data_IF_189874253133
#
_entry.id   IF_189874253133
#
_cell.length_a   1.000
_cell.length_b   1.000
_cell.length_c   1.000
_cell.angle_alpha   90.00
_cell.angle_beta   90.00
_cell.angle_gamma   90.00
#
_symmetry.space_group_name_H-M   'P 1'
#
loop_
_entity.id
_entity.type
_entity.pdbx_description
1 polymer ?
#
# COMPACT_ATOMS: atom_id res chain seq x y z
N UNK A 1 10.21 -14.18 0.64
CA UNK A 1 9.34 -13.20 -0.03
C UNK A 1 8.20 -14.00 -0.27
N UNK A 2 6.65 -13.03 0.02
CA UNK A 2 5.17 -13.36 -0.71
C UNK A 2 4.95 -12.32 -1.12
N UNK A 3 4.70 -12.33 -2.20
CA UNK A 3 2.93 -11.14 -3.16
C UNK A 3 2.04 -11.75 -3.26
N UNK A 4 1.00 -11.80 -2.68
CA UNK A 4 0.07 -12.15 -1.91
C UNK A 4 -0.86 -13.20 -3.61
N UNK A 5 -1.04 -12.03 -4.26
CA UNK A 5 -2.12 -12.51 -5.62
C UNK A 5 -1.29 -13.45 -6.25
N UNK A 6 0.03 -13.78 -6.38
CA UNK A 6 0.48 -14.48 -6.94
C UNK A 6 0.50 -15.65 -6.40
N UNK A 7 0.83 -15.56 -5.47
CA UNK A 7 0.78 -16.74 -4.06
C UNK A 7 -0.27 -17.34 -4.14
N UNK A 8 -1.62 -16.97 -4.79
CA UNK A 8 -3.06 -18.09 -4.75
C UNK A 8 -4.23 -17.24 -3.45
N UNK A 9 -3.56 -15.98 -3.24
CA UNK A 9 -4.27 -15.37 -2.10
C UNK A 9 -5.65 -14.77 -2.61
N UNK A 10 -5.91 -14.79 -3.86
CA UNK A 10 -7.77 -14.49 -4.23
C UNK A 10 -8.63 -15.79 -3.77
N UNK A 11 -7.75 -17.04 -3.80
CA UNK A 11 -8.31 -18.39 -4.25
C UNK A 11 -9.20 -18.75 -5.60
N UNK A 12 -9.06 -19.81 -5.72
CA UNK A 12 -10.00 -20.30 -7.18
C UNK A 12 -11.22 -19.56 -7.03
N UNK A 13 -12.32 -19.38 -6.26
CA UNK A 13 -13.41 -18.59 -6.45
C UNK A 13 -13.36 -17.51 -6.76
N UNK A 14 -12.26 -16.61 -7.03
CA UNK A 14 -11.92 -15.26 -7.65
C UNK A 14 -11.43 -15.30 -8.81
N UNK A 15 -10.75 -16.49 -9.59
CA UNK A 15 -10.04 -16.94 -10.80
C UNK A 15 -11.46 -17.43 -11.33
N UNK A 16 -12.66 -17.39 -10.83
CA UNK A 16 -13.71 -18.44 -11.85
C UNK A 16 -14.86 -17.61 -12.40
N UNK A 17 -14.80 -16.52 -11.21
CA UNK A 17 -15.48 -15.61 -11.61
C UNK A 17 -15.30 -14.53 -13.20
N UNK A 18 -16.48 -14.01 -13.91
CA UNK A 18 -16.20 -13.28 -14.66
C UNK A 18 -15.92 -11.56 -14.81
N UNK A 19 -15.28 -11.29 -13.76
CA UNK A 19 -14.31 -10.15 -13.46
C UNK A 19 -13.35 -10.43 -13.66
N UNK A 20 -13.02 -11.91 -15.20
CA UNK A 20 -11.49 -11.68 -15.76
C UNK A 20 -10.78 -10.11 -15.44
N UNK A 21 -11.10 -9.16 -15.79
CA UNK A 21 -10.24 -7.78 -16.31
C UNK A 21 -9.82 -7.13 -14.80
N UNK A 22 -10.82 -7.28 -13.90
CA UNK A 22 -9.86 -7.23 -12.51
C UNK A 22 -8.83 -8.11 -11.88
N UNK A 23 -9.29 -9.19 -12.02
CA UNK A 23 -8.12 -10.00 -11.40
C UNK A 23 -7.28 -10.23 -11.98
N UNK A 24 -6.98 -10.12 -13.68
CA UNK A 24 -5.63 -10.11 -14.18
C UNK A 24 -4.92 -8.55 -13.65
N UNK A 25 -5.76 -7.70 -13.80
CA UNK A 25 -4.80 -6.09 -13.40
C UNK A 25 -4.67 -6.59 -12.34
N UNK A 26 -4.94 -6.51 -11.14
CA UNK A 26 -4.18 -7.30 -9.78
C UNK A 26 -3.12 -7.90 -9.97
N UNK A 27 -3.40 -8.91 -10.59
CA UNK A 27 -2.24 -9.99 -10.90
C UNK A 27 -1.08 -9.56 -11.38
N UNK A 28 -1.16 -8.96 -12.55
CA UNK A 28 -0.36 -7.72 -13.34
C UNK A 28 0.57 -6.86 -12.44
N UNK A 29 0.18 -6.04 -11.71
CA UNK A 29 0.46 -5.04 -10.71
C UNK A 29 1.23 -5.69 -9.69
N UNK A 30 0.72 -6.90 -8.72
CA UNK A 30 1.41 -8.08 -7.70
C UNK A 30 2.67 -8.94 -8.56
N UNK A 31 2.66 -9.04 -9.49
CA UNK A 31 3.51 -9.62 -10.19
C UNK A 31 4.47 -8.81 -10.72
N UNK A 32 4.47 -7.23 -11.14
CA UNK A 32 5.54 -6.09 -11.25
C UNK A 32 6.17 -5.76 -10.07
N UNK A 33 5.30 -5.53 -9.32
CA UNK A 33 6.22 -5.68 -7.70
C UNK A 33 7.08 -6.69 -7.54
N UNK A 34 6.33 -7.62 -7.18
CA UNK A 34 7.49 -8.58 -6.76
C UNK A 34 8.49 -9.14 -7.36
N UNK A 35 8.44 -9.13 -8.97
CA UNK A 35 9.33 -9.00 -10.04
C UNK A 35 10.34 -7.85 -10.12
N UNK A 36 10.11 -7.05 -9.36
CA UNK A 36 10.74 -5.81 -9.03
C UNK A 36 11.95 -5.88 -7.98
N UNK A 37 11.20 -5.95 -6.86
CA UNK A 37 11.94 -6.64 -5.59
C UNK A 37 12.81 -7.47 -5.78
N UNK A 38 12.33 -8.66 -6.35
CA UNK A 38 13.21 -10.64 -6.75
C UNK A 38 14.47 -9.35 -7.27
N UNK A 39 14.18 -8.69 -8.45
CA UNK A 39 15.36 -8.34 -9.22
C UNK A 39 16.49 -7.27 -7.95
N UNK A 40 16.00 -6.25 -7.76
CA UNK A 40 16.70 -5.87 -6.65
C UNK A 40 17.76 -6.82 -5.51
N UNK A 41 16.36 -7.55 -4.48
CA UNK A 41 17.07 -8.88 -3.62
C UNK A 41 18.31 -9.72 -4.44
N UNK A 42 17.93 -10.57 -6.19
CA UNK A 42 18.77 -11.12 -6.95
C UNK A 42 20.20 -10.68 -7.19
N UNK A 43 20.38 -9.15 -6.79
CA UNK A 43 21.39 -8.29 -7.26
C UNK A 43 22.20 -8.12 -6.35
N UNK A 44 22.04 -8.73 -5.04
CA UNK A 44 22.76 -8.56 -3.44
C UNK A 44 23.00 -10.04 -3.14
N UNK A 45 24.47 -9.95 -2.87
CA UNK A 45 25.43 -11.28 -2.53
C UNK A 45 25.05 -12.26 -1.37
N UNK A 46 25.14 -13.19 -1.84
CA UNK A 46 24.78 -13.97 -0.56
C UNK A 46 23.82 -14.12 0.29
N UNK A 47 22.56 -14.50 -0.98
CA UNK A 47 21.38 -13.86 -0.07
C UNK A 47 20.62 -15.93 -0.53
N UNK A 48 19.76 -16.35 0.40
CA UNK A 48 19.16 -17.45 -0.08
C UNK A 48 17.38 -16.61 -0.20
N UNK A 49 17.04 -16.74 -1.52
CA UNK A 49 16.05 -16.07 -1.88
C UNK A 49 14.39 -17.21 -1.31
N UNK A 50 13.69 -17.81 -0.31
CA UNK A 50 12.49 -18.20 -0.82
C UNK A 50 10.95 -17.49 -1.14
N UNK A 51 10.48 -18.02 -2.50
CA UNK A 51 9.76 -17.34 -3.62
C UNK A 51 8.15 -17.81 -2.84
N UNK A 52 7.47 -16.93 -2.72
CA UNK A 52 5.88 -18.14 -2.11
C UNK A 52 4.98 -17.67 -3.78
N UNK A 53 4.64 -19.29 -4.16
CA UNK A 53 4.43 -19.15 -5.74
C UNK A 53 3.17 -20.07 -6.01
N UNK A 54 2.14 -19.71 -6.32
CA UNK A 54 0.70 -20.68 -6.57
C UNK A 54 1.37 -21.15 -8.43
N UNK A 55 1.42 -20.54 -8.92
CA UNK A 55 2.34 -21.15 -10.54
C UNK A 55 1.40 -20.06 -11.26
N UNK A 56 0.63 -18.85 -11.02
CA UNK A 56 -0.33 -18.23 -11.39
C UNK A 56 0.67 -17.33 -13.00
N UNK A 57 1.75 -17.19 -12.59
CA UNK A 57 3.12 -16.06 -13.39
C UNK A 57 4.24 -16.79 -13.33
N UNK A 58 5.05 -16.49 -14.51
CA UNK A 58 6.34 -17.14 -14.25
C UNK A 58 7.17 -16.21 -13.21
N UNK A 59 8.38 -16.72 -12.96
CA UNK A 59 9.04 -16.17 -11.76
C UNK A 59 10.31 -15.38 -12.88
N UNK A 60 10.98 -14.39 -12.50
CA UNK A 60 11.82 -13.38 -13.17
C UNK A 60 13.24 -14.78 -13.08
N UNK A 61 13.74 -14.60 -14.31
CA UNK A 61 15.26 -15.73 -14.29
C UNK A 61 15.83 -14.38 -13.10
N UNK A 62 16.43 -15.57 -11.86
CA UNK A 62 17.72 -14.93 -11.26
C UNK A 62 19.04 -14.50 -11.88
N UNK A 63 19.06 -13.11 -11.41
CA UNK A 63 20.49 -12.59 -11.67
C UNK A 63 21.38 -13.19 -11.04
N UNK A 64 22.34 -13.36 -11.43
CA UNK A 64 24.09 -14.46 -11.26
C UNK A 64 24.54 -13.78 -10.62
N UNK A 65 24.24 -13.58 -9.31
CA UNK A 65 25.01 -12.73 -8.21
C UNK A 65 25.68 -13.91 -7.25
N UNK A 66 27.06 -13.57 -6.82
CA UNK A 66 28.22 -14.78 -6.61
C UNK A 66 27.16 -14.97 -5.13
N UNK A 67 26.81 -16.59 -4.86
CA UNK A 67 26.32 -16.81 -3.52
C UNK A 67 25.17 -16.43 -3.39
N UNK A 68 23.80 -15.86 -4.13
CA UNK A 68 22.95 -15.43 -4.18
C UNK A 68 21.95 -16.33 -4.75
N UNK A 69 21.39 -17.22 -4.51
CA UNK A 69 20.44 -18.42 -4.39
C UNK A 69 18.70 -17.76 -4.45
N UNK A 70 18.07 -18.75 -5.62
CA UNK A 70 16.57 -18.21 -5.32
C UNK A 70 16.18 -19.68 -5.62
N UNK A 71 15.01 -20.00 -4.74
CA UNK A 71 14.08 -21.21 -4.47
C UNK A 71 12.72 -20.82 -4.61
N UNK A 72 11.54 -21.86 -5.11
CA UNK A 72 10.28 -21.68 -5.21
C UNK A 72 9.69 -22.26 -4.23
N UNK A 73 9.10 -21.84 -3.60
CA UNK A 73 7.89 -22.10 -2.25
C UNK A 73 6.38 -22.55 -3.05
N UNK A 74 5.82 -23.53 -2.94
CA UNK A 74 4.84 -24.21 -3.43
C UNK A 74 3.73 -22.97 -2.47
N UNK A 75 2.53 -22.59 -3.38
CA UNK A 75 1.57 -22.11 -2.35
C UNK A 75 0.42 -22.71 -3.32
N UNK A 76 0.44 -23.55 -4.68
CA UNK A 76 -0.58 -23.54 -5.17
C UNK A 76 -1.65 -24.61 -4.08
N UNK A 77 -3.13 -24.38 -4.02
CA UNK A 77 -4.23 -25.29 -3.31
C UNK A 77 -4.06 -24.65 -1.65
N UNK A 78 -3.29 -23.80 -1.80
CA UNK A 78 -2.97 -23.12 -0.26
C UNK A 78 -4.54 -22.21 0.00
N UNK A 79 -5.25 -22.49 1.10
CA UNK A 79 -6.32 -21.55 1.77
C UNK A 79 -5.77 -20.66 2.63
N UNK A 80 -5.24 -20.91 3.32
CA UNK A 80 -4.94 -19.55 4.15
C UNK A 80 -3.07 -20.10 4.31
N UNK A 81 -3.38 -18.37 3.32
CA UNK A 81 -1.78 -18.00 3.05
C UNK A 81 -0.89 -17.49 4.73
N UNK A 82 -1.53 -17.04 5.47
CA UNK A 82 -1.31 -16.80 7.44
C UNK A 82 -0.98 -17.88 7.87
N UNK A 83 -1.89 -19.08 7.66
CA UNK A 83 -0.97 -19.91 8.59
C UNK A 83 -0.13 -20.70 7.42
N UNK A 84 0.27 -20.45 6.27
CA UNK A 84 1.29 -21.37 5.62
C UNK A 84 2.57 -20.77 5.92
N UNK A 85 2.39 -18.87 5.79
CA UNK A 85 3.33 -18.25 6.29
C UNK A 85 3.99 -18.65 6.90
N UNK A 86 3.35 -18.34 8.65
CA UNK A 86 3.67 -19.19 9.89
C UNK A 86 4.26 -20.21 10.53
N UNK A 87 3.85 -21.19 9.34
CA UNK A 87 4.47 -22.61 9.47
C UNK A 87 5.79 -22.71 8.79
N UNK A 88 6.17 -21.51 7.97
CA UNK A 88 7.17 -21.39 6.91
C UNK A 88 8.45 -20.41 7.69
N UNK A 89 7.80 -19.56 8.30
CA UNK A 89 8.76 -18.23 8.66
C UNK A 89 10.04 -18.87 9.37
N UNK A 90 9.57 -19.81 10.43
CA UNK A 90 11.19 -20.37 10.76
C UNK A 90 12.32 -20.25 9.85
N UNK A 91 12.46 -20.94 8.61
CA UNK A 91 13.12 -21.33 7.64
C UNK A 91 13.67 -19.80 7.20
N UNK A 92 13.60 -19.02 7.74
CA UNK A 92 14.12 -17.25 7.28
C UNK A 92 14.71 -16.44 8.48
N UNK A 93 15.45 -15.80 7.79
CA UNK A 93 15.56 -14.26 9.00
C UNK A 93 15.23 -13.80 8.24
N UNK A 94 14.30 -13.23 7.90
CA UNK A 94 13.71 -11.90 6.99
C UNK A 94 12.70 -12.60 6.19
N UNK A 95 11.36 -11.97 6.72
CA UNK A 95 10.13 -12.58 5.89
C UNK A 95 9.71 -10.99 5.28
N UNK A 96 9.48 -10.64 4.10
CA UNK A 96 8.52 -9.57 3.40
C UNK A 96 7.63 -9.66 2.53
N UNK A 97 6.48 -8.76 2.86
CA UNK A 97 5.22 -9.53 2.07
C UNK A 97 4.64 -8.47 1.34
N UNK A 98 4.26 -8.34 0.15
CA UNK A 98 3.57 -7.55 -0.52
C UNK A 98 2.12 -8.19 -0.66
N UNK A 99 1.03 -7.17 0.21
CA UNK A 99 0.03 -7.84 0.39
C UNK A 99 -1.37 -6.47 -0.11
N UNK A 100 -2.32 -7.18 -0.98
CA UNK A 100 -3.42 -5.49 -0.04
C UNK A 100 -3.87 -5.57 1.39
N UNK A 101 -4.35 -4.71 1.22
CA UNK A 101 -5.59 -4.16 2.34
C UNK A 101 -6.49 -4.56 3.16
N UNK A 102 -7.24 -5.08 1.99
CA UNK A 102 -8.79 -5.46 1.74
C UNK A 102 -8.83 -6.28 2.74
N UNK A 103 -9.68 -6.34 3.83
CA UNK A 103 -10.15 -8.02 4.16
C UNK A 103 -8.98 -8.68 5.40
N UNK A 104 -8.71 -7.37 5.65
CA UNK A 104 -7.03 -7.47 6.66
C UNK A 104 -6.09 -8.13 6.56
N UNK A 105 -5.64 -8.81 4.97
CA UNK A 105 -4.82 -9.59 4.54
C UNK A 105 -3.35 -9.51 4.97
N UNK A 106 -3.24 -8.22 4.90
CA UNK A 106 -1.64 -7.44 5.13
C UNK A 106 -1.59 -7.93 6.43
N UNK A 107 -2.51 -7.23 7.58
CA UNK A 107 -2.69 -7.41 8.33
C UNK A 107 -2.38 -8.71 9.02
N UNK A 108 -3.08 -9.65 8.86
CA UNK A 108 -3.03 -11.14 9.03
C UNK A 108 -2.06 -11.79 9.16
N UNK A 109 -0.92 -11.50 7.53
CA UNK A 109 0.05 -11.91 7.21
C UNK A 109 1.15 -11.59 7.94
N UNK A 110 1.18 -10.15 8.83
CA UNK A 110 1.92 -9.91 9.59
C UNK A 110 2.25 -10.01 10.61
N UNK A 111 0.91 -10.15 11.64
CA UNK A 111 0.50 -11.08 12.69
C UNK A 111 0.94 -12.51 12.20
N UNK A 112 1.04 -13.13 10.99
CA UNK A 112 1.58 -14.21 11.45
C UNK A 112 3.29 -14.62 11.15
N UNK A 113 3.86 -13.90 11.41
CA UNK A 113 5.21 -13.35 11.48
C UNK A 113 6.02 -12.89 12.52
N UNK A 114 6.37 -13.66 13.17
CA UNK A 114 7.68 -12.66 14.50
C UNK A 114 8.30 -11.68 13.97
N UNK A 115 7.81 -10.67 14.70
CA UNK A 115 8.16 -8.88 14.26
C UNK A 115 9.43 -8.98 14.48
N UNK A 116 10.61 -9.60 14.87
CA UNK A 116 12.03 -9.33 14.30
C UNK A 116 12.26 -10.07 13.35
N UNK A 117 11.37 -11.43 12.32
CA UNK A 117 11.48 -11.32 10.99
C UNK A 117 10.75 -10.99 10.26
N UNK A 118 10.03 -9.48 10.73
CA UNK A 118 8.99 -8.74 9.79
C UNK A 118 9.75 -7.85 9.34
N UNK A 119 9.82 -7.76 7.77
CA UNK A 119 9.86 -6.37 6.79
C UNK A 119 8.99 -5.61 6.80
N UNK A 120 8.77 -4.17 7.54
CA UNK A 120 7.76 -3.47 6.71
C UNK A 120 6.97 -2.99 7.91
N UNK A 121 5.93 -2.27 7.79
CA UNK A 121 5.18 -1.35 8.60
C UNK A 121 4.89 -2.36 10.01
N UNK A 122 4.80 -2.31 11.42
CA UNK A 122 4.27 -2.21 12.38
C UNK A 122 2.42 -3.28 11.97
N UNK A 123 2.31 -3.98 13.37
CA UNK A 123 0.75 -4.18 12.99
C UNK A 123 -0.16 -2.87 13.01
N UNK A 124 0.11 -2.25 14.45
CA UNK A 124 -0.13 -1.10 14.61
C UNK A 124 -0.14 -0.35 13.40
N UNK A 125 0.64 0.32 12.97
CA UNK A 125 0.29 1.12 11.57
C UNK A 125 0.28 0.25 10.51
N UNK A 126 -0.12 -0.80 10.32
CA UNK A 126 -1.02 -1.25 9.38
C UNK A 126 -2.45 -1.17 9.59
N UNK A 127 -2.68 -1.92 10.76
CA UNK A 127 -4.43 -1.50 11.31
C UNK A 127 -4.98 -0.04 11.13
N UNK A 128 -4.00 1.12 11.06
CA UNK A 128 -4.50 2.21 11.37
C UNK A 128 -4.16 2.90 9.70
N UNK A 129 -3.51 2.43 8.94
CA UNK A 129 -3.50 2.81 7.53
C UNK A 129 -4.37 1.57 6.44
N UNK A 130 -4.96 0.77 6.79
CA UNK A 130 -5.41 0.15 6.08
C UNK A 130 -7.47 0.79 6.67
N UNK A 131 -7.58 1.57 7.29
CA UNK A 131 -8.88 2.08 7.55
C UNK A 131 -8.40 3.77 7.46
N UNK A 132 -9.27 3.91 6.16
CA UNK A 132 -9.52 5.21 5.40
C UNK A 132 -9.92 6.54 6.56
N UNK A 133 -10.39 5.43 7.68
CA UNK A 133 -11.37 6.58 8.56
C UNK A 133 -10.38 6.58 9.59
N UNK A 134 -9.83 5.91 10.58
CA UNK A 134 -8.59 6.25 11.33
C UNK A 134 -7.84 6.96 10.62
N UNK A 135 -7.35 6.81 9.17
CA UNK A 135 -6.00 7.53 8.66
C UNK A 135 -6.63 8.71 8.61
N UNK A 136 -7.43 9.21 8.62
CA UNK A 136 -8.02 10.46 8.27
C UNK A 136 -8.16 11.25 9.75
N UNK A 137 -8.83 10.34 10.71
CA UNK A 137 -8.48 10.94 12.03
C UNK A 137 -7.31 11.34 12.67
N UNK A 138 -6.35 10.37 12.54
CA UNK A 138 -4.91 10.72 12.90
C UNK A 138 -4.46 11.70 11.91
N UNK A 139 -4.88 11.85 10.75
CA UNK A 139 -3.54 12.55 10.27
C UNK A 139 -4.62 14.36 10.08
N UNK A 140 -6.03 14.01 10.43
CA UNK A 140 -6.32 15.47 11.07
C UNK A 140 -6.17 15.84 12.65
N UNK A 141 -5.72 15.27 13.30
CA UNK A 141 -4.81 15.18 14.77
C UNK A 141 -3.37 15.91 14.44
N UNK A 142 -2.81 15.56 13.56
CA UNK A 142 -1.86 16.42 12.79
C UNK A 142 -2.00 17.53 12.19
N UNK A 143 -2.63 18.25 11.73
CA UNK A 143 -2.95 19.39 10.91
C UNK A 143 -3.25 18.64 9.62
N UNK A 144 -3.23 17.97 8.74
CA UNK A 144 -2.90 17.05 7.75
C UNK A 144 -4.17 17.09 6.82
N UNK A 145 -4.18 17.96 5.95
CA UNK A 145 -5.48 18.40 5.20
C UNK A 145 -5.50 16.66 4.71
N UNK A 146 -7.11 16.20 4.65
CA UNK A 146 -8.08 14.98 4.58
C UNK A 146 -9.23 15.82 3.36
N UNK A 147 -9.71 14.86 2.59
CA UNK A 147 -11.25 14.61 2.45
C UNK A 147 -12.14 15.03 3.54
N UNK A 148 -12.34 16.02 3.57
CA UNK A 148 -14.33 15.86 4.06
C UNK A 148 -14.86 14.99 4.12
N UNK A 149 -14.81 13.95 4.83
CA UNK A 149 -16.00 12.90 5.17
C UNK A 149 -17.25 13.14 5.81
N UNK A 150 -18.57 12.51 5.41
CA UNK A 150 -19.83 12.54 6.13
C UNK A 150 -19.66 10.99 6.98
N UNK A 151 -20.26 11.32 8.32
CA UNK A 151 -20.71 9.92 8.70
C UNK A 151 -22.53 10.31 9.33
N UNK A 152 -22.90 9.00 9.83
CA UNK A 152 -23.94 8.96 10.12
C UNK A 152 -24.07 10.20 11.56
N UNK A 153 -25.36 10.90 11.75
CA UNK A 153 -25.42 12.04 12.43
C UNK A 153 -25.18 12.86 12.73
N UNK A 154 -24.31 13.23 10.91
CA UNK A 154 -23.62 14.60 10.99
C UNK A 154 -24.60 15.35 10.28
N UNK A 155 -24.42 16.79 10.23
CA UNK A 155 -25.56 17.40 9.22
C UNK A 155 -25.19 16.93 8.01
N UNK A 156 -26.03 16.87 6.82
CA UNK A 156 -26.31 16.90 5.75
C UNK A 156 -25.64 17.84 4.82
N UNK A 157 -24.13 17.66 4.07
CA UNK A 157 -23.50 18.47 3.73
C UNK A 157 -24.27 19.70 2.35
N UNK A 158 -24.49 20.53 3.12
CA UNK A 158 -25.35 21.71 2.30
C UNK A 158 -24.29 22.22 0.79
N UNK A 159 -23.00 22.10 0.52
CA UNK A 159 -22.22 22.37 -0.42
C UNK A 159 -22.10 21.58 -1.29
N UNK A 160 -22.61 22.52 -2.97
CA UNK A 160 -22.35 21.86 -4.03
C UNK A 160 -21.39 20.88 -4.46
N UNK A 161 -21.07 19.78 -5.17
CA UNK A 161 -19.60 19.07 -5.24
C UNK A 161 -19.62 17.50 -5.81
N UNK A 162 -19.01 16.91 -5.80
CA UNK A 162 -18.77 15.62 -6.28
C UNK A 162 -18.64 15.03 -4.97
N UNK A 163 -18.75 13.35 -4.95
CA UNK A 163 -18.49 12.72 -3.77
C UNK A 163 -18.59 11.14 -4.56
N UNK A 164 -17.30 10.66 -3.09
CA UNK A 164 -16.90 9.66 -3.66
C UNK A 164 -17.43 8.76 -2.56
N UNK A 165 -18.09 7.35 -2.83
CA UNK A 165 -18.49 5.80 -2.22
C UNK A 165 -17.25 4.99 -2.06
N UNK A 166 -16.41 4.51 -1.18
CA UNK A 166 -15.85 3.76 -1.41
C UNK A 166 -15.48 2.50 -0.23
N UNK A 167 -14.71 1.62 0.18
CA UNK A 167 -14.67 0.51 0.63
C UNK A 167 -13.02 1.34 1.83
N UNK A 168 -14.03 1.47 3.04
CA UNK A 168 -12.40 1.85 4.27
C UNK A 168 -11.70 0.72 4.07
N UNK A 169 -11.64 0.11 3.88
CA UNK A 169 -10.33 -1.10 3.91
C UNK A 169 -9.74 -1.51 2.58
N UNK A 170 -10.49 -0.82 1.61
CA UNK A 170 -10.22 -0.97 0.04
C UNK A 170 -8.83 -0.54 -0.32
N UNK A 171 -8.04 -1.30 -1.31
CA UNK A 171 -7.02 -1.32 -2.16
C UNK A 171 -7.33 -1.31 -3.76
N UNK A 172 -6.47 -0.51 -4.73
CA UNK A 172 -7.03 -0.43 -6.08
C UNK A 172 -8.09 0.15 -6.33
N UNK A 173 -8.41 1.25 -5.75
CA UNK A 173 -9.48 1.88 -6.42
C UNK A 173 -11.07 0.79 -6.36
N UNK A 174 -10.78 -0.78 -6.23
CA UNK A 174 -12.00 -1.58 -6.02
C UNK A 174 -13.57 -1.25 -5.27
N UNK A 175 -14.57 -1.01 -5.61
CA UNK A 175 -15.84 -0.74 -5.26
C UNK A 175 -16.03 0.90 -5.52
N UNK A 176 -14.95 1.37 -5.52
CA UNK A 176 -14.97 3.37 -5.29
C UNK A 176 -16.00 3.60 -6.56
N UNK A 177 -16.60 4.85 -6.15
CA UNK A 177 -17.12 5.41 -7.34
C UNK A 177 -17.63 6.80 -7.13
N UNK A 178 -17.63 7.27 -8.15
CA UNK A 178 -18.18 9.10 -7.62
C UNK A 178 -18.77 9.42 -7.94
N UNK A 179 -19.71 10.63 -7.65
CA UNK A 179 -21.13 10.29 -7.73
C UNK A 179 -21.07 12.11 -8.07
N UNK A 180 -22.11 12.75 -8.76
CA UNK A 180 -21.94 14.19 -9.11
C UNK A 180 -22.71 14.60 -7.85
N UNK A 181 -23.25 14.19 -6.87
CA UNK A 181 -23.33 15.14 -5.55
C UNK A 181 -23.57 13.78 -4.47
N UNK A 182 -23.43 15.25 -2.65
CA UNK A 182 -23.73 14.21 -1.85
C UNK A 182 -25.39 13.11 -1.93
N UNK A 183 -26.38 13.33 -2.07
CA UNK A 183 -27.68 13.24 -2.21
C UNK A 183 -27.91 11.25 -2.88
N UNK A 184 -26.64 11.71 -3.95
CA UNK A 184 -26.62 10.33 -5.21
C UNK A 184 -25.90 9.30 -3.97
N UNK A 185 -24.71 9.82 -4.10
CA UNK A 185 -24.11 9.33 -3.38
C UNK A 185 -24.16 8.36 -1.79
N UNK A 186 -25.17 9.11 -1.03
CA UNK A 186 -25.53 8.93 0.20
C UNK A 186 -26.82 7.91 -0.21
N UNK A 187 -27.28 7.73 -1.40
CA UNK A 187 -28.26 7.21 -1.60
C UNK A 187 -27.93 5.49 -1.90
N UNK A 188 -26.53 5.67 -2.80
CA UNK A 188 -25.94 4.46 -3.59
C UNK A 188 -25.09 3.38 -1.81
N UNK A 189 -24.75 4.50 -0.94
CA UNK A 189 -24.38 3.56 0.24
C UNK A 189 -25.56 2.89 0.63
N UNK A 190 -27.00 3.81 0.92
CA UNK A 190 -28.41 2.82 1.26
C UNK A 190 -28.45 1.28 0.87
N UNK A 191 -28.25 2.02 -0.69
CA UNK A 191 -28.69 0.38 -1.44
C UNK A 191 -27.08 -0.88 -1.17
N UNK A 192 -26.02 -0.01 -0.20
CA UNK A 192 -25.35 -1.61 -0.22
C UNK A 192 -25.78 -2.17 1.11
N UNK A 193 -26.51 -1.75 2.15
CA UNK A 193 -26.96 -2.31 3.02
C UNK A 193 -25.66 -2.02 4.03
N UNK A 194 -24.74 -1.42 3.70
CA UNK A 194 -23.80 -1.21 4.32
C UNK A 194 -24.08 -0.35 5.56
N UNK A 195 -22.97 0.08 6.34
CA UNK A 195 -22.95 1.29 7.64
C UNK A 195 -21.63 2.07 7.22
N UNK A 196 -22.22 3.09 7.52
CA UNK A 196 -20.84 4.33 7.41
C UNK A 196 -20.34 4.17 8.97
N UNK A 197 -19.07 3.85 8.92
CA UNK A 197 -18.80 4.37 10.26
C UNK A 197 -17.82 2.85 11.19
N UNK A 198 -17.78 2.52 12.26
CA UNK A 198 -17.50 1.33 12.91
C UNK A 198 -18.06 0.37 13.22
N UNK A 199 -19.56 -0.14 12.90
CA UNK A 199 -20.20 -0.51 13.26
C UNK A 199 -20.54 -1.91 11.91
N UNK A 200 -19.98 -3.33 12.75
CA UNK A 200 -19.82 -3.96 11.80
C UNK A 200 -21.26 -4.91 11.44
N UNK A 201 -21.61 -4.86 9.94
CA UNK A 201 -22.80 -5.62 9.47
C UNK A 201 -22.70 -6.52 8.65
N UNK A 202 -22.76 -7.86 8.41
CA UNK A 202 -22.78 -8.43 7.84
C UNK A 202 -23.45 -8.49 6.41
N UNK A 203 -22.11 -8.56 5.48
CA UNK A 203 -22.47 -7.74 3.78
C UNK A 203 -22.33 -8.95 3.69
N UNK A 204 -22.76 -8.89 2.38
CA UNK A 204 -22.62 -10.25 1.32
C UNK A 204 -21.45 -11.01 1.03
N UNK A 205 -21.47 -12.18 0.86
CA UNK A 205 -20.33 -12.60 0.58
C UNK A 205 -19.22 -11.67 -0.33
N UNK A 206 -17.98 -11.25 -0.47
CA UNK A 206 -17.64 -11.12 -1.05
C UNK A 206 -17.71 -9.08 -1.14
N UNK A 207 -18.14 -8.67 -0.13
CA UNK A 207 -18.58 -7.52 -0.20
C UNK A 207 -17.92 -6.78 1.04
N UNK A 208 -17.35 -5.27 0.60
CA UNK A 208 -16.93 -4.71 1.90
C UNK A 208 -17.95 -4.30 2.86
N UNK A 209 -17.65 -4.74 3.97
CA UNK A 209 -18.21 -4.42 4.84
C UNK A 209 -18.48 -2.68 5.47
N UNK A 210 -17.65 -2.29 5.59
CA UNK A 210 -17.25 -0.51 5.88
C UNK A 210 -16.91 0.06 4.66
N UNK A 211 -17.85 1.08 4.44
CA UNK A 211 -17.22 1.90 3.92
C UNK A 211 -17.80 3.87 4.24
N UNK A 212 -16.54 4.31 3.29
CA UNK A 212 -15.99 5.90 3.31
C UNK A 212 -17.06 6.44 3.06
N UNK A 213 -17.79 8.11 2.86
CA UNK A 213 -18.31 9.26 2.28
C UNK A 213 -18.07 10.30 2.16
N UNK A 214 -16.86 10.35 1.03
CA UNK A 214 -15.90 11.47 1.37
C UNK A 214 -16.29 12.78 -0.13
N UNK A 215 -15.87 13.91 0.35
CA UNK A 215 -16.00 14.82 -0.83
C UNK A 215 -15.01 14.32 -1.92
N UNK A 216 -15.27 14.65 -3.17
CA UNK A 216 -14.37 14.45 -3.81
C UNK A 216 -13.26 15.57 -3.58
N UNK A 217 -12.33 14.97 -4.03
CA UNK A 217 -11.36 16.46 -4.55
C UNK A 217 -10.54 16.76 -5.56
N UNK A 218 -10.55 17.81 -5.94
CA UNK A 218 -10.54 17.92 -7.66
C UNK A 218 -8.74 18.29 -7.38
N UNK A 219 -7.83 17.68 -8.61
CA UNK A 219 -6.88 18.23 -8.58
C UNK A 219 -5.63 16.86 -9.44
N UNK A 220 -4.54 17.37 -9.00
CA UNK A 220 -3.42 16.26 -9.60
C UNK A 220 -3.44 14.92 -8.83
N UNK A 221 -3.83 13.79 -9.25
CA UNK A 221 -3.72 12.75 -8.43
C UNK A 221 -2.33 12.09 -8.37
N UNK A 222 -1.58 12.48 -7.25
CA UNK A 222 -0.26 11.70 -7.24
C UNK A 222 -0.05 11.29 -6.01
N UNK A 223 1.50 10.55 -5.59
CA UNK A 223 1.68 9.86 -4.55
C UNK A 223 3.34 10.32 -3.97
N UNK A 224 3.35 9.84 -3.08
CA UNK A 224 4.91 10.04 -2.46
C UNK A 224 5.36 8.23 -2.30
N UNK A 225 6.58 7.92 -2.82
CA UNK A 225 7.29 7.04 -2.27
C UNK A 225 8.60 7.19 -1.12
N UNK A 226 8.16 6.55 -0.29
CA UNK A 226 9.40 6.85 1.02
C UNK A 226 9.49 5.63 1.70
N UNK A 227 10.51 6.19 2.37
CA UNK A 227 11.56 5.07 2.95
C UNK A 227 11.78 5.34 4.62
N UNK A 228 10.98 4.88 5.49
CA UNK A 228 10.97 5.01 6.71
C UNK A 228 12.06 4.52 7.74
N UNK A 229 12.46 4.58 8.40
CA UNK A 229 13.75 3.84 8.87
C UNK A 229 14.24 4.68 10.21
N UNK A 230 13.98 4.11 11.51
CA UNK A 230 14.54 4.43 12.81
C UNK A 230 13.90 5.54 12.91
N UNK A 231 12.73 6.04 12.30
CA UNK A 231 11.95 7.08 12.85
C UNK A 231 12.23 8.19 12.13
N UNK A 232 13.42 7.62 10.95
CA UNK A 232 13.70 8.86 9.79
C UNK A 232 12.30 8.51 8.72
N UNK A 233 12.49 10.07 8.06
CA UNK A 233 11.11 9.69 6.52
C UNK A 233 12.04 10.38 5.78
N UNK A 234 12.55 9.27 4.74
CA UNK A 234 13.00 10.03 3.43
C UNK A 234 12.07 10.12 1.90
N UNK A 235 11.68 10.84 1.64
CA UNK A 235 10.81 11.51 0.17
C UNK A 235 11.61 10.56 -1.11
N UNK A 236 11.30 9.12 -1.58
CA UNK A 236 12.02 8.86 -2.18
C UNK A 236 11.96 9.40 -4.07
N UNK A 237 10.70 10.07 -4.33
CA UNK A 237 9.98 10.20 -5.29
C UNK A 237 8.34 10.58 -5.45
N UNK A 238 8.34 11.92 -5.88
CA UNK A 238 6.88 11.93 -6.33
C UNK A 238 6.11 11.44 -7.80
N UNK A 239 5.39 11.00 -7.73
CA UNK A 239 4.58 9.91 -8.86
C UNK A 239 3.52 10.59 -8.73
N UNK A 240 2.85 10.15 -10.19
CA UNK A 240 1.37 10.70 -11.35
C UNK A 240 0.89 9.47 -11.60
N UNK A 241 -0.58 9.05 -10.58
CA UNK A 241 -1.02 8.10 -10.83
C UNK A 241 -2.22 8.76 -11.74
N UNK A 242 -2.48 7.33 -12.77
CA UNK A 242 -3.33 7.55 -14.22
C UNK A 242 -4.76 7.01 -13.43
N UNK A 243 -5.65 7.85 -12.98
CA UNK A 243 -7.02 7.84 -12.57
C UNK A 243 -8.27 8.09 -13.73
N UNK A 244 -8.97 7.06 -13.58
CA UNK A 244 -10.07 7.17 -14.47
C UNK A 244 -11.76 7.52 -14.15
N UNK A 245 -12.16 8.28 -14.37
CA UNK A 245 -13.59 8.26 -14.11
C UNK A 245 -14.54 7.39 -14.89
N UNK A 246 -14.99 6.49 -15.00
CA UNK A 246 -16.10 5.89 -16.07
C UNK A 246 -17.38 6.70 -16.12
N UNK A 247 -18.17 6.88 -16.94
CA UNK A 247 -19.47 7.18 -17.49
C UNK A 247 -20.79 6.60 -15.94
N UNK A 248 -20.60 5.45 -15.37
CA UNK A 248 -21.59 5.07 -14.27
C UNK A 248 -20.63 5.29 -13.12
N UNK A 249 -19.19 6.06 -12.80
CA UNK A 249 -18.89 6.96 -12.04
C UNK A 249 -17.87 6.33 -11.15
N UNK A 250 -17.42 4.96 -11.71
CA UNK A 250 -16.30 3.76 -11.09
C UNK A 250 -14.98 4.26 -11.11
N UNK A 251 -13.99 4.26 -10.44
CA UNK A 251 -12.94 4.49 -10.57
C UNK A 251 -12.33 3.74 -10.66
N UNK A 252 -11.37 3.85 -11.95
CA UNK A 252 -10.60 2.88 -12.17
C UNK A 252 -8.85 3.49 -12.22
N UNK A 253 -8.03 2.60 -11.57
CA UNK A 253 -6.10 3.02 -12.07
C UNK A 253 -5.47 2.48 -12.62
N UNK A 254 -5.23 2.72 -13.67
CA UNK A 254 -4.65 2.83 -14.90
C UNK A 254 -3.05 2.55 -15.24
N UNK A 255 -2.38 2.84 -13.38
CA UNK A 255 -1.14 2.85 -13.67
C UNK A 255 -0.15 4.34 -12.50
N UNK A 256 1.02 4.09 -12.74
CA UNK A 256 1.65 4.83 -12.14
C UNK A 256 2.97 5.33 -13.06
N UNK A 257 3.36 6.75 -13.47
CA UNK A 257 4.96 7.06 -13.40
C UNK A 257 5.37 7.54 -12.15
N UNK A 258 6.64 6.92 -11.87
CA UNK A 258 7.45 7.12 -10.94
C UNK A 258 8.46 8.39 -11.20
N UNK A 259 8.38 9.28 -9.95
CA UNK A 259 9.71 9.96 -9.78
C UNK A 259 9.68 11.59 -11.19
N UNK A 260 7.99 11.77 -11.58
CA UNK A 260 7.32 12.73 -12.03
C UNK A 260 7.49 14.22 -11.69
N UNK A 261 8.00 14.56 -10.77
CA UNK A 261 8.48 15.77 -10.49
C UNK A 261 9.75 15.51 -8.94
N UNK A 262 9.98 17.19 -8.82
CA UNK A 262 11.10 17.70 -7.76
C UNK A 262 10.06 17.09 -6.03
N UNK A 263 10.98 16.83 -5.77
CA UNK A 263 10.45 16.22 -4.15
C UNK A 263 10.77 17.90 -3.54
N UNK A 264 9.83 18.40 -2.57
CA UNK A 264 9.41 20.32 -2.30
C UNK A 264 9.80 19.91 -0.82
N UNK A 265 10.11 20.66 -0.36
CA UNK A 265 10.05 21.27 1.01
C UNK A 265 8.74 20.97 1.49
N UNK A 266 7.88 21.06 1.21
CA UNK A 266 6.23 21.22 1.11
C UNK A 266 5.83 19.69 1.49
N UNK A 267 6.60 18.85 0.74
CA UNK A 267 6.09 17.73 0.56
C UNK A 267 7.26 16.56 1.38
N UNK A 268 8.11 17.21 1.29
CA UNK A 268 8.95 16.39 2.69
C UNK A 268 8.20 16.83 4.24
N UNK A 269 7.33 17.88 4.37
CA UNK A 269 6.84 18.43 5.87
C UNK A 269 5.50 17.65 5.56
N UNK A 270 5.14 17.25 4.71
CA UNK A 270 3.14 16.66 4.65
C UNK A 270 4.15 14.98 4.97
N UNK A 271 5.11 14.24 4.29
CA UNK A 271 5.38 12.98 4.55
C UNK A 271 5.96 12.99 6.06
N UNK A 272 6.41 13.47 6.82
CA UNK A 272 7.01 13.75 8.14
C UNK A 272 5.78 13.77 8.61
N UNK A 273 4.65 14.67 8.85
CA UNK A 273 3.44 14.89 9.54
C UNK A 273 2.64 13.81 9.47
N UNK A 274 2.36 12.75 7.97
CA UNK A 274 2.06 11.80 7.94
C UNK A 274 2.03 10.42 8.50
N UNK A 275 3.93 10.55 8.92
CA UNK A 275 4.65 9.24 9.66
C UNK A 275 4.32 9.44 11.26
N UNK A 276 4.42 10.72 11.67
CA UNK A 276 3.84 11.04 12.65
C UNK A 276 2.80 11.12 13.33
N UNK A 277 1.66 11.20 12.29
CA UNK A 277 0.21 10.86 12.88
C UNK A 277 -0.01 9.15 12.52
N UNK A 278 1.18 8.36 11.71
CA UNK A 278 0.82 7.21 12.28
C UNK A 278 2.64 6.14 12.50
N UNK A 279 2.39 6.00 13.21
CA UNK A 279 3.86 6.00 14.33
C UNK A 279 3.75 4.14 13.68
N UNK A 280 4.85 3.82 13.72
CA UNK A 280 5.55 2.66 13.29
C UNK A 280 5.22 2.07 11.68
N UNK A 281 5.27 2.99 10.92
CA UNK A 281 5.50 2.97 9.57
C UNK A 281 7.41 2.69 9.43
N UNK A 282 7.68 1.65 8.78
CA UNK A 282 8.73 1.68 8.50
C UNK A 282 8.84 0.38 7.15
N UNK A 283 10.24 0.62 6.10
CA UNK A 283 10.58 0.10 5.12
C UNK A 283 9.79 1.31 4.18
N UNK A 284 9.07 0.81 3.12
CA UNK A 284 8.79 1.40 1.66
C UNK A 284 7.17 1.66 2.25
N UNK A 285 6.74 3.38 2.02
CA UNK A 285 5.72 3.53 2.06
C UNK A 285 4.97 4.19 1.33
N UNK A 286 3.56 4.41 0.81
CA UNK A 286 2.92 5.09 -0.18
C UNK A 286 2.25 6.22 0.70
N UNK A 287 2.26 7.25 0.10
CA UNK A 287 1.30 8.05 0.58
C UNK A 287 0.78 8.69 -0.64
N UNK A 288 -0.82 8.25 -0.87
CA UNK A 288 -1.93 8.85 -2.33
C UNK A 288 -1.77 10.61 -1.45
N UNK A 289 -2.22 11.35 -2.84
CA UNK A 289 -2.29 12.52 -2.33
C UNK A 289 -3.19 13.95 -3.68
N UNK A 290 -4.17 14.14 -3.27
CA UNK A 290 -4.19 14.95 -4.17
C UNK A 290 -3.31 16.71 -4.25
N UNK A 291 -2.81 17.31 -5.63
CA UNK A 291 -2.66 18.08 -5.28
C UNK A 291 -3.83 19.45 -6.39
N UNK A 292 -4.28 20.21 -5.23
CA UNK A 292 -5.60 21.10 -5.43
C UNK A 292 -4.52 22.21 -6.52
N UNK A 293 -5.57 23.12 -7.58
CA UNK A 293 -4.94 24.29 -8.47
C UNK A 293 -4.74 25.35 -7.72
N UNK A 294 -4.73 25.64 -6.01
CA UNK A 294 -4.56 26.35 -5.57
C UNK A 294 -2.62 25.80 -4.93
N UNK A 295 -2.39 24.92 -5.16
CA UNK A 295 -1.18 24.68 -4.22
C UNK A 295 -1.50 23.58 -3.00
N UNK A 296 -2.76 23.44 -2.74
CA UNK A 296 -2.74 22.73 -1.27
C UNK A 296 -2.66 20.79 -1.37
N UNK A 297 -2.43 20.62 -0.69
CA UNK A 297 -1.52 19.32 -0.66
C UNK A 297 -2.69 18.17 0.26
N UNK A 298 -4.22 17.44 -0.15
CA UNK A 298 -4.64 16.94 0.54
C UNK A 298 -4.57 15.18 0.37
N UNK A 299 -4.17 14.86 1.81
CA UNK A 299 -3.85 13.12 1.89
C UNK A 299 -5.41 12.19 1.68
N UNK A 300 -5.19 11.63 0.54
CA UNK A 300 -6.01 10.41 0.56
C UNK A 300 -6.13 9.29 1.48
N UNK A 301 -4.71 8.51 0.93
CA UNK A 301 -4.79 7.27 1.40
C UNK A 301 -2.92 7.29 2.07
N UNK A 302 -3.04 6.42 2.66
CA UNK A 302 -1.37 5.68 3.32
C UNK A 302 -1.16 4.19 3.09
N UNK A 303 -0.65 3.74 2.00
CA UNK A 303 -0.32 2.50 1.89
C UNK A 303 1.28 1.84 2.73
N UNK A 304 0.83 1.24 3.69
CA UNK A 304 1.85 0.58 4.46
C UNK A 304 2.66 -0.50 3.94
N UNK A 305 3.18 -0.46 2.75
CA UNK A 305 3.65 -1.47 2.20
C UNK A 305 3.87 -0.69 0.38
N UNK A 306 4.72 -1.88 -0.43
CA UNK A 306 5.69 -1.29 -1.66
C UNK A 306 4.10 -1.43 -2.13
N UNK A 307 4.32 -0.15 -3.37
CA UNK A 307 3.42 0.40 -4.32
C UNK A 307 4.09 -0.30 -5.87
N UNK A 308 2.73 -0.18 -6.64
CA UNK A 308 3.34 0.10 -7.76
C UNK A 308 4.46 1.07 -8.51
N UNK A 309 4.39 2.08 -7.92
CA UNK A 309 5.73 3.05 -7.93
C UNK A 309 7.12 2.59 -7.47
N UNK A 310 6.97 1.98 -6.60
CA UNK A 310 8.76 0.84 -6.57
C UNK A 310 8.81 0.33 -8.07
N UNK A 311 8.34 -0.35 -8.28
CA UNK A 311 8.83 -1.05 -10.25
C UNK A 311 9.50 0.06 -10.58
N UNK A 312 8.87 0.99 -10.95
CA UNK A 312 10.02 2.21 -11.45
C UNK A 312 10.75 2.85 -10.90
N UNK A 313 11.04 2.65 -9.44
CA UNK A 313 12.45 2.87 -8.61
C UNK A 313 13.56 1.79 -8.60
N UNK A 314 12.96 0.44 -8.72
CA UNK A 314 14.07 -0.26 -8.32
C UNK A 314 14.62 -0.73 -10.24
N UNK A 315 14.00 -0.31 -11.31
CA UNK A 315 14.30 0.21 -12.69
C UNK A 315 15.83 0.46 -12.69
N UNK A 316 16.73 -0.69 -13.81
CA UNK A 316 18.26 0.73 -13.30
C UNK A 316 17.37 2.02 -14.69
N UNK A 317 18.22 3.12 -14.31
CA UNK A 317 17.97 3.70 -15.49
C UNK A 317 18.46 3.35 -16.88
N UNK A 318 17.33 4.15 -18.09
CA UNK A 318 17.34 3.58 -19.29
C UNK A 318 19.02 4.08 -19.75
N UNK A 319 19.88 3.02 -20.50
CA UNK A 319 20.89 2.82 -20.63
C UNK A 319 21.24 4.20 -22.04
N UNK A 320 20.09 4.99 -21.93
CA UNK A 320 20.29 5.95 -23.36
C UNK A 320 20.76 7.22 -22.86
N UNK A 321 21.76 7.58 -22.55
CA UNK A 321 22.56 8.99 -21.96
C UNK A 321 23.58 9.08 -21.75
N UNK A 322 24.56 10.38 -22.20
CA UNK A 322 25.89 9.94 -21.88
C UNK A 322 26.50 9.99 -20.12
N UNK A 323 26.82 8.82 -19.84
CA UNK A 323 27.24 8.10 -18.54
C UNK A 323 27.82 10.02 -17.89
N UNK A 324 26.98 10.24 -16.68
CA UNK A 324 27.18 11.67 -15.63
C UNK A 324 28.48 11.60 -15.06
N UNK A 325 29.46 11.81 -15.46
CA UNK A 325 31.11 11.58 -14.45
C UNK A 325 30.66 11.87 -13.19
N UNK A 326 31.05 10.81 -12.42
CA UNK A 326 30.30 10.89 -10.59
C UNK A 326 28.84 10.67 -10.14
N UNK A 327 28.46 9.93 -11.19
CA UNK A 327 27.05 9.22 -11.04
C UNK A 327 27.36 8.56 -9.76
N UNK A 328 26.78 8.18 -8.48
CA UNK A 328 26.62 7.32 -7.67
C UNK A 328 25.89 6.21 -8.28
N UNK A 329 26.13 4.92 -7.86
CA UNK A 329 26.32 3.66 -8.12
C UNK A 329 24.51 3.53 -7.75
N UNK A 330 23.37 3.24 -8.61
CA UNK A 330 22.21 3.11 -8.51
C UNK A 330 21.83 2.35 -7.46
N UNK A 331 20.83 3.29 -6.20
CA UNK A 331 20.53 2.77 -5.01
C UNK A 331 19.80 1.58 -5.21
N UNK A 332 20.31 0.65 -4.57
CA UNK A 332 19.17 -0.33 -4.30
C UNK A 332 18.23 -0.26 -3.28
N UNK A 333 17.29 0.14 -3.18
CA UNK A 333 16.08 0.26 -1.89
C UNK A 333 15.93 -0.85 -1.38
N UNK A 334 16.25 -2.03 -2.23
CA UNK A 334 16.24 -2.96 -0.84
C UNK A 334 16.99 -3.68 -0.10
N UNK A 335 18.27 -3.50 -0.27
CA UNK A 335 19.29 -2.99 0.44
C UNK A 335 19.29 -2.12 1.33
N UNK A 336 18.54 -1.06 1.75
CA UNK A 336 18.23 0.49 2.47
C UNK A 336 17.28 -0.11 2.92
N UNK A 337 16.65 -0.87 2.45
CA UNK A 337 15.09 -1.21 3.88
C UNK A 337 15.49 -2.45 4.70
N UNK A 338 15.86 -3.30 3.89
CA UNK A 338 16.94 -4.67 5.27
C UNK A 338 17.94 -3.67 6.42
N UNK A 339 18.96 -2.79 5.61
CA UNK A 339 19.17 -2.33 6.73
C UNK A 339 19.05 -0.99 7.72
N UNK A 340 17.88 -0.77 7.05
CA UNK A 340 17.02 0.04 8.35
C UNK A 340 16.52 -0.77 8.93
N UNK A 341 15.75 -2.19 9.01
CA UNK A 341 15.46 -3.04 9.83
C UNK A 341 16.51 -3.54 10.49
N UNK A 342 17.54 -3.95 10.43
CA UNK A 342 18.69 -4.42 11.01
C UNK A 342 18.84 -3.53 12.18
N UNK A 343 18.94 -2.21 11.87
CA UNK A 343 19.37 -0.90 12.35
C UNK A 343 18.33 -0.87 13.54
N UNK A 344 16.77 -0.89 13.60
CA UNK A 344 15.72 -0.85 14.25
C UNK A 344 15.91 -1.85 15.28
N UNK A 345 16.23 -3.48 15.17
CA UNK A 345 16.25 -4.12 16.10
C UNK A 345 17.51 -4.10 16.94
N UNK A 346 18.24 -3.41 16.10
CA UNK A 346 19.88 -3.38 17.22
C UNK A 346 19.64 -1.75 17.77
N UNK A 347 18.76 -1.27 17.75
CA UNK A 347 17.92 -0.16 19.17
C UNK A 347 16.79 0.04 19.27
N UNK A 348 15.87 -1.21 19.91
CA UNK A 348 14.94 -1.22 19.98
C UNK A 348 14.41 0.09 20.95
N UNK A 349 15.15 1.30 21.69
CA UNK A 349 14.83 2.25 22.45
C UNK A 349 13.94 3.26 21.84
N UNK A 350 14.45 3.81 20.54
CA UNK A 350 13.43 4.55 19.99
C UNK A 350 12.01 4.35 19.27
N UNK A 351 11.64 2.84 19.38
CA UNK A 351 10.26 2.54 18.86
C UNK A 351 9.26 3.23 20.55
N UNK A 352 10.05 2.78 21.38
CA UNK A 352 8.78 3.14 22.51
C UNK A 352 8.55 4.23 23.25
N UNK A 353 9.27 5.48 22.52
CA UNK A 353 8.49 6.93 23.33
C UNK A 353 7.64 7.19 22.49
N UNK A 354 6.89 6.64 21.31
CA UNK A 354 5.43 7.05 20.90
C UNK A 354 4.48 6.20 20.72
N UNK A 355 4.35 5.50 21.71
CA UNK A 355 3.70 4.69 22.12
C UNK A 355 2.15 4.81 22.94
N UNK A 356 1.11 5.77 22.12
CA UNK A 356 0.02 6.66 22.81
C UNK A 356 -0.81 5.40 24.39
N UNK A 357 -0.94 5.82 25.05
CA UNK A 357 -1.69 5.09 26.28
C UNK A 357 -2.97 4.73 25.88
N UNK A 358 -3.40 3.73 25.51
CA UNK A 358 -4.58 3.71 25.39
C UNK A 358 -5.62 4.09 26.96
N UNK A 359 -6.49 5.06 26.74
CA UNK A 359 -7.44 4.95 27.71
C UNK A 359 -8.23 4.26 27.71
N UNK A 360 -8.26 3.46 29.22
CA UNK A 360 -9.47 2.48 29.60
C UNK A 360 -10.43 2.46 29.62
#
# INVERSE_FOLDING_TARGET
>A
MLEFISAGGLGEAAAAEPAGALGESLLAQGVRMRDALLGELSALPGLEIGVADAGLAPLPAPMRTPGTAMRRLPTAGVDDLAAWLHAQQSAFDLVWVIAPETGDCLLSLCQAVAPVRWIGCSAGAIRVATSKTRTRERLAAQGVPTPRAWAPGLPLPAQPGRWVLKPDDGAGSEHTRVFADFAAAHAALGATGAVVGSVEVQAAAGMPTRWTLEAWVEGDALSLSLLCAGGRVEVLSVNRQHLTVAADGRLGYAGVDAGVAPVTPALRDLATRCAAAVPGLAGFVGIDFVRQADGQLCVIEINPRLTCAYAGLAAPPPATGPARDGARPPRRLAADIIAGHDAALANPATESAHAPTEPA
#
